data_IF_363518908136
#
_entry.id   IF_363518908136
#
_cell.length_a   1.000
_cell.length_b   1.000
_cell.length_c   1.000
_cell.angle_alpha   90.00
_cell.angle_beta   90.00
_cell.angle_gamma   90.00
#
_symmetry.space_group_name_H-M   'P 1'
#
loop_
_entity.id
_entity.type
_entity.pdbx_description
1 polymer ?
#
# COMPACT_ATOMS: atom_id res chain seq x y z
N UNK A 1 9.18 10.79 -14.34
CA UNK A 1 8.16 11.37 -12.84
C UNK A 1 8.75 12.68 -12.49
N UNK A 2 7.67 13.65 -12.47
CA UNK A 2 8.51 15.29 -12.39
C UNK A 2 8.59 14.94 -10.78
N UNK A 3 9.15 16.04 -10.39
CA UNK A 3 9.85 16.62 -8.65
C UNK A 3 8.34 16.59 -7.90
N UNK A 4 7.52 17.49 -8.53
CA UNK A 4 6.52 16.96 -7.82
C UNK A 4 5.71 16.35 -7.53
N UNK A 5 5.70 14.88 -8.66
CA UNK A 5 4.93 14.06 -8.53
C UNK A 5 5.70 13.20 -7.28
N UNK A 6 6.92 12.93 -7.13
CA UNK A 6 8.24 12.34 -6.45
C UNK A 6 7.91 12.85 -5.06
N UNK A 7 7.39 13.84 -4.58
CA UNK A 7 7.35 14.61 -3.52
C UNK A 7 5.54 14.02 -3.22
N UNK A 8 4.67 14.29 -3.93
CA UNK A 8 3.76 13.61 -3.24
C UNK A 8 3.32 11.94 -3.33
N UNK A 9 4.39 11.47 -3.81
CA UNK A 9 4.34 9.87 -3.74
C UNK A 9 5.18 9.50 -2.38
N UNK A 10 5.78 10.53 -1.94
CA UNK A 10 6.60 10.68 -0.72
C UNK A 10 5.91 11.08 0.43
N UNK A 11 5.43 11.56 0.64
CA UNK A 11 4.43 12.64 1.51
C UNK A 11 3.39 11.11 1.73
N UNK A 12 2.59 10.90 0.84
CA UNK A 12 1.22 9.90 1.23
C UNK A 12 2.47 8.13 1.63
N UNK A 13 3.22 7.58 0.82
CA UNK A 13 3.58 6.75 1.49
C UNK A 13 4.30 7.11 3.21
N UNK A 14 4.63 7.52 2.95
CA UNK A 14 4.95 8.15 4.44
C UNK A 14 3.73 8.29 5.68
N UNK A 15 2.42 9.05 5.39
CA UNK A 15 1.17 8.90 5.94
C UNK A 15 0.80 7.37 5.68
N UNK A 16 0.74 6.85 4.60
CA UNK A 16 0.01 5.20 4.73
C UNK A 16 1.30 4.89 5.77
N UNK A 17 2.19 4.54 5.87
CA UNK A 17 3.36 3.79 6.67
C UNK A 17 2.72 3.91 7.99
N UNK A 18 2.56 5.36 8.53
CA UNK A 18 2.33 5.93 9.74
C UNK A 18 0.81 5.63 10.02
N UNK A 19 -0.56 5.50 9.35
CA UNK A 19 -1.41 5.20 9.47
C UNK A 19 -1.26 3.53 9.67
N UNK A 20 -0.78 2.74 8.90
CA UNK A 20 -0.66 1.50 9.22
C UNK A 20 0.27 0.58 10.11
N UNK A 21 1.46 0.94 10.85
CA UNK A 21 2.67 0.70 11.54
C UNK A 21 1.79 1.34 12.95
N UNK A 22 1.90 3.00 13.10
CA UNK A 22 1.72 3.92 14.04
C UNK A 22 2.93 4.23 13.82
N UNK A 23 3.40 3.59 15.54
CA UNK A 23 5.04 4.19 16.01
C UNK A 23 5.72 2.82 15.88
N UNK A 24 5.20 1.91 15.05
CA UNK A 24 6.28 0.08 15.08
C UNK A 24 7.07 0.75 14.20
N UNK A 25 8.31 -0.01 13.46
CA UNK A 25 9.16 -0.14 12.97
C UNK A 25 9.08 -1.10 12.04
N UNK A 26 9.00 -0.91 10.57
CA UNK A 26 8.97 -1.89 9.23
C UNK A 26 10.63 -3.11 9.62
N UNK A 27 10.12 -4.45 9.17
CA UNK A 27 10.88 -5.66 9.64
C UNK A 27 11.15 -6.44 8.36
N UNK A 28 11.93 -6.92 8.14
CA UNK A 28 12.30 -7.85 6.81
C UNK A 28 11.29 -8.97 6.86
N UNK A 29 10.31 -8.75 6.04
CA UNK A 29 9.56 -9.60 5.66
C UNK A 29 8.05 -9.23 4.71
N UNK A 30 8.00 -7.67 5.11
CA UNK A 30 6.92 -6.67 4.92
C UNK A 30 7.46 -5.59 3.80
N UNK A 31 6.92 -4.83 2.84
CA UNK A 31 7.17 -4.03 2.52
C UNK A 31 5.89 -2.67 2.16
N UNK A 32 6.29 -1.92 2.00
CA UNK A 32 5.37 -0.45 1.47
C UNK A 32 5.94 -0.10 0.08
N UNK A 33 5.50 -0.06 -1.02
CA UNK A 33 5.93 0.17 -2.01
C UNK A 33 5.01 1.28 -3.21
N UNK A 34 5.18 2.16 -3.74
CA UNK A 34 4.77 3.25 -4.79
C UNK A 34 5.08 3.20 -5.80
N UNK A 35 3.95 3.50 -7.05
CA UNK A 35 3.92 3.90 -8.60
C UNK A 35 3.10 4.09 -8.99
N UNK A 36 2.98 4.03 -10.34
CA UNK A 36 1.58 4.33 -11.18
C UNK A 36 0.53 3.37 -11.24
N UNK A 37 -0.46 3.43 -11.65
CA UNK A 37 -1.49 2.59 -11.59
C UNK A 37 -1.06 1.09 -12.54
N UNK A 38 -1.35 -0.03 -11.57
CA UNK A 38 -0.70 -1.12 -12.92
C UNK A 38 -1.76 -1.73 -13.41
N UNK A 39 -1.41 -2.42 -14.61
CA UNK A 39 -2.43 -3.00 -15.50
C UNK A 39 -2.00 -4.41 -15.00
N UNK A 40 -2.58 -5.58 -15.86
CA UNK A 40 -2.32 -6.84 -15.64
C UNK A 40 -0.80 -7.17 -15.24
N UNK A 41 -0.17 -6.67 -16.46
CA UNK A 41 1.41 -6.89 -16.59
C UNK A 41 2.22 -6.67 -15.37
N UNK A 42 1.98 -5.50 -15.00
CA UNK A 42 2.67 -4.97 -13.56
C UNK A 42 1.55 -5.76 -12.40
N UNK A 43 0.67 -6.34 -12.52
CA UNK A 43 0.64 -6.89 -10.91
C UNK A 43 0.82 -8.34 -11.22
N UNK A 44 1.39 -8.95 -12.24
CA UNK A 44 2.20 -10.23 -12.26
C UNK A 44 3.57 -9.98 -12.13
N UNK A 45 3.96 -8.49 -12.80
CA UNK A 45 5.04 -8.46 -12.11
C UNK A 45 5.33 -8.18 -10.33
N UNK A 46 4.47 -7.48 -9.97
CA UNK A 46 4.15 -6.97 -8.47
C UNK A 46 4.37 -8.65 -7.97
N UNK A 47 3.35 -9.26 -7.77
CA UNK A 47 3.18 -11.11 -7.51
C UNK A 47 4.87 -11.44 -7.83
N UNK A 48 5.15 -11.82 -8.49
CA UNK A 48 6.43 -11.91 -9.14
C UNK A 48 7.67 -11.93 -8.25
N UNK A 49 7.39 -10.08 -8.02
CA UNK A 49 8.59 -9.34 -7.09
C UNK A 49 8.38 -10.37 -5.47
N UNK A 50 7.08 -9.93 -5.07
CA UNK A 50 6.41 -10.51 -3.43
C UNK A 50 6.93 -12.29 -3.85
N UNK A 51 6.66 -13.32 -4.53
CA UNK A 51 7.33 -14.46 -4.75
C UNK A 51 8.53 -14.89 -4.53
N UNK A 52 9.60 -13.64 -5.45
CA UNK A 52 11.10 -13.80 -5.21
C UNK A 52 11.93 -13.05 -3.88
N UNK A 53 11.33 -12.15 -3.62
CA UNK A 53 11.82 -11.74 -2.34
C UNK A 53 11.24 -12.46 -0.87
N UNK A 54 10.12 -12.70 -0.96
CA UNK A 54 9.42 -13.60 -0.05
C UNK A 54 8.58 -12.43 0.95
N UNK A 55 8.80 -11.11 0.43
CA UNK A 55 8.21 -10.23 0.99
C UNK A 55 6.61 -9.85 0.74
N UNK A 56 5.78 -9.24 1.81
CA UNK A 56 4.42 -9.05 1.74
C UNK A 56 4.05 -7.36 1.22
N UNK A 57 4.18 -7.20 0.09
CA UNK A 57 3.78 -5.92 -0.26
C UNK A 57 2.67 -5.24 -0.46
N UNK A 58 2.69 -4.25 0.08
CA UNK A 58 1.35 -3.27 -0.11
C UNK A 58 2.23 -1.78 -1.07
N UNK A 59 1.25 -1.91 -1.93
CA UNK A 59 1.31 -1.35 -3.22
C UNK A 59 0.54 -0.03 -3.32
N UNK A 60 0.88 1.42 -2.91
CA UNK A 60 0.19 2.22 -3.49
C UNK A 60 0.19 2.77 -4.81
N UNK A 61 -0.87 2.76 -5.57
CA UNK A 61 -1.23 3.22 -6.40
C UNK A 61 -1.07 5.11 -6.64
N UNK A 62 -0.58 5.38 -8.09
CA UNK A 62 -0.92 6.84 -7.75
C UNK A 62 -1.11 7.42 -9.67
N UNK A 63 -1.89 7.94 -10.11
CA UNK A 63 -2.24 8.65 -10.97
C UNK A 63 -2.56 10.03 -10.64
N UNK A 64 -2.59 10.50 -12.46
CA UNK A 64 -2.95 11.77 -12.67
C UNK A 64 -4.98 11.60 -12.29
N UNK A 65 -5.65 13.06 -11.87
CA UNK A 65 -7.13 12.41 -11.19
C UNK A 65 -7.46 14.08 -11.80
N UNK A 66 -8.81 14.54 -11.81
CA UNK A 66 -9.42 15.55 -11.87
C UNK A 66 -8.95 16.94 -10.58
N UNK A 67 -8.26 16.32 -9.73
CA UNK A 67 -8.01 17.28 -8.37
C UNK A 67 -6.50 17.12 -8.19
N UNK A 68 -5.96 16.41 -9.43
CA UNK A 68 -4.50 16.53 -9.49
C UNK A 68 -3.80 15.26 -9.32
N UNK A 69 -2.37 14.79 -9.51
CA UNK A 69 -1.61 13.75 -9.19
C UNK A 69 -1.71 13.10 -7.49
N UNK A 70 -2.16 11.90 -7.38
CA UNK A 70 -2.32 11.69 -6.49
C UNK A 70 -2.79 9.87 -5.74
N UNK A 71 -2.95 9.41 -4.45
CA UNK A 71 -2.80 8.12 -4.48
C UNK A 71 -4.82 7.78 -4.96
N UNK A 72 -4.57 6.92 -5.78
CA UNK A 72 -5.91 6.45 -6.28
C UNK A 72 -6.49 5.13 -5.13
N UNK A 73 -5.59 4.47 -5.28
CA UNK A 73 -5.64 2.88 -4.80
C UNK A 73 -4.72 1.73 -4.03
N UNK A 74 -5.20 1.14 -3.53
CA UNK A 74 -4.10 0.05 -3.08
C UNK A 74 -4.47 -1.65 -3.26
N UNK A 75 -3.16 -2.00 -3.70
CA UNK A 75 -2.92 -3.15 -3.96
C UNK A 75 -2.25 -3.83 -2.88
N UNK A 76 -2.56 -5.54 -2.33
CA UNK A 76 -1.82 -6.11 -1.60
C UNK A 76 -1.17 -7.22 -2.27
N UNK A 77 -0.22 -7.79 -2.12
CA UNK A 77 0.22 -8.90 -2.37
C UNK A 77 0.67 -9.80 -1.18
N UNK A 78 0.52 -11.29 -0.56
CA UNK A 78 0.49 -12.08 0.34
C UNK A 78 1.41 -13.14 0.04
N UNK A 79 2.47 -13.48 -0.39
CA UNK A 79 3.43 -14.68 -0.33
C UNK A 79 3.71 -15.32 0.72
N UNK A 80 2.90 -16.74 0.49
CA UNK A 80 3.49 -17.83 1.62
C UNK A 80 3.66 -19.33 0.51
N UNK A 81 4.96 -19.84 0.67
CA UNK A 81 4.86 -21.30 0.53
C UNK A 81 4.95 -21.37 -1.27
N UNK A 82 5.51 -19.83 -2.03
CA UNK A 82 5.25 -19.99 -3.61
C UNK A 82 4.44 -19.80 -3.79
N UNK A 83 3.22 -19.78 -3.21
CA UNK A 83 1.66 -19.01 -3.87
C UNK A 83 1.63 -17.28 -3.48
N UNK A 84 1.27 -16.61 -4.42
CA UNK A 84 0.99 -15.16 -3.76
C UNK A 84 -0.45 -14.89 -4.19
N UNK A 85 -1.04 -14.53 -3.21
CA UNK A 85 -2.56 -13.79 -2.82
C UNK A 85 -2.46 -12.18 -3.34
N UNK A 86 -3.18 -12.24 -4.76
CA UNK A 86 -3.33 -10.45 -4.75
C UNK A 86 -4.44 -9.80 -4.22
N UNK A 87 -4.76 -8.71 -3.71
CA UNK A 87 -6.03 -8.35 -3.87
C UNK A 87 -5.92 -6.66 -4.38
N UNK A 88 -7.18 -6.00 -5.01
CA UNK A 88 -6.58 -5.08 -5.99
C UNK A 88 -7.74 -4.16 -5.26
N UNK A 89 -7.82 -2.46 -5.67
CA UNK A 89 -8.84 -2.10 -5.15
C UNK A 89 -9.14 -1.72 -3.87
N UNK A 90 -8.13 -1.93 -2.98
CA UNK A 90 -8.33 -1.53 -1.44
C UNK A 90 -7.89 -0.47 -1.05
N UNK A 91 -9.08 -0.05 -0.01
CA UNK A 91 -8.73 1.15 1.06
C UNK A 91 -7.92 1.21 1.96
N UNK A 92 -7.70 2.14 2.72
CA UNK A 92 -7.95 2.14 4.09
C UNK A 92 -8.69 2.32 5.01
N UNK A 93 -8.81 1.60 5.90
CA UNK A 93 -9.98 1.33 7.12
C UNK A 93 -9.30 2.02 8.50
N UNK A 94 -9.83 3.22 9.28
CA UNK A 94 -9.77 3.09 10.42
C UNK A 94 -11.12 2.80 11.46
N UNK A 95 -10.80 1.99 12.24
CA UNK A 95 -11.64 1.83 13.18
C UNK A 95 -11.95 2.57 14.40
N UNK A 96 -12.98 2.80 14.76
CA UNK A 96 -13.88 4.57 15.76
C UNK A 96 -12.49 4.07 16.92
N UNK A 97 -12.15 3.41 17.43
CA UNK A 97 -11.70 3.19 18.76
C UNK A 97 -9.87 2.69 18.55
N UNK A 98 -9.53 2.32 16.95
CA UNK A 98 -8.49 2.04 16.96
C UNK A 98 -7.30 3.12 16.63
N UNK A 99 -6.23 3.10 17.20
CA UNK A 99 -4.79 3.78 16.77
C UNK A 99 -4.63 3.78 15.30
N UNK A 100 -4.46 2.36 14.62
CA UNK A 100 -4.12 1.64 13.30
C UNK A 100 -4.60 1.60 12.14
N UNK A 101 -5.21 1.95 10.91
CA UNK A 101 -5.25 1.65 9.93
C UNK A 101 -5.22 0.25 9.79
N UNK A 102 -5.87 -0.07 8.87
CA UNK A 102 -6.35 -1.19 8.22
C UNK A 102 -6.30 -1.56 6.70
N UNK A 103 -6.26 -2.50 6.03
CA UNK A 103 -6.45 -2.15 4.49
C UNK A 103 -7.33 -3.42 4.54
N UNK A 104 -8.41 -2.81 3.80
CA UNK A 104 -10.12 -3.53 3.68
C UNK A 104 -9.99 -3.51 1.98
N UNK A 105 -10.20 -4.86 1.65
CA UNK A 105 -10.69 -5.28 -0.04
C UNK A 105 -11.85 -5.04 -0.34
N UNK A 106 -11.98 -5.06 -1.32
CA UNK A 106 -13.17 -5.02 -2.30
C UNK A 106 -14.81 -5.39 -1.08
N UNK A 107 -16.01 -5.10 -1.34
CA UNK A 107 -16.75 -5.37 -0.82
C UNK A 107 -17.72 -7.00 -0.78
N UNK A 108 -17.17 -7.47 -2.17
CA UNK A 108 -17.24 -9.25 -2.56
C UNK A 108 -16.32 -10.01 -1.78
N UNK A 109 -15.05 -9.37 -1.32
CA UNK A 109 -13.65 -9.94 -0.94
C UNK A 109 -13.92 -10.29 1.17
N UNK A 110 -13.43 -11.24 1.58
CA UNK A 110 -14.17 -11.50 2.92
C UNK A 110 -12.76 -11.07 3.74
N UNK A 111 -13.14 -10.43 4.98
CA UNK A 111 -12.03 -10.08 5.97
C UNK A 111 -11.70 -9.10 5.57
N UNK A 112 -10.58 -8.49 6.42
CA UNK A 112 -10.04 -7.33 6.05
C UNK A 112 -7.92 -7.75 6.34
N UNK A 113 -7.05 -6.97 6.22
CA UNK A 113 -5.95 -7.06 6.59
C UNK A 113 -4.72 -5.71 6.96
N UNK A 114 -4.17 -6.45 8.36
CA UNK A 114 -3.42 -5.55 9.14
C UNK A 114 -2.12 -6.24 8.96
N UNK A 115 -1.37 -5.15 8.07
CA UNK A 115 0.23 -4.82 8.32
C UNK A 115 0.39 -5.10 9.77
N UNK A 116 1.46 -6.42 9.88
CA UNK A 116 2.50 -6.27 11.14
C UNK A 116 3.81 -5.60 10.86
N UNK A 117 4.76 -5.53 11.65
CA UNK A 117 5.97 -5.29 11.07
C UNK A 117 6.49 -5.23 10.51
N UNK A 118 6.68 -7.37 9.89
CA UNK A 118 7.60 -7.88 8.81
C UNK A 118 6.25 -8.58 8.01
N UNK A 119 4.74 -8.86 8.22
CA UNK A 119 3.95 -9.53 7.25
C UNK A 119 2.49 -9.10 7.40
N UNK A 120 1.78 -9.00 6.19
CA UNK A 120 -0.17 -8.83 6.57
C UNK A 120 -0.59 -10.06 6.85
N UNK A 121 -1.38 -9.57 8.10
CA UNK A 121 -2.11 -10.51 8.62
C UNK A 121 -3.46 -10.34 8.13
N UNK A 122 -4.05 -11.60 7.46
CA UNK A 122 -5.44 -11.81 6.91
C UNK A 122 -6.64 -11.52 8.56
N UNK A 123 -7.15 -10.79 9.10
CA UNK A 123 -8.50 -10.58 10.10
C UNK A 123 -9.78 -11.18 9.24
N UNK A 124 -10.56 -12.35 9.39
CA UNK A 124 -11.52 -12.93 8.98
C UNK A 124 -12.46 -12.51 9.61
N UNK A 125 -12.58 -11.09 9.75
CA UNK A 125 -13.90 -10.44 10.01
C UNK A 125 -14.05 -8.76 9.50
N UNK A 126 -15.71 -8.40 8.31
CA UNK A 126 -15.57 -7.25 7.52
C UNK A 126 -16.49 -5.82 9.15
N UNK A 127 -15.73 -5.17 8.86
CA UNK A 127 -16.05 -4.14 9.41
C UNK A 127 -17.51 -3.47 9.58
N UNK A 128 -18.91 -3.88 10.65
CA UNK A 128 -19.96 -3.20 10.19
C UNK A 128 -19.98 -1.89 9.46
N UNK A 129 -19.36 -1.14 9.92
CA UNK A 129 -19.22 0.47 9.69
C UNK A 129 -17.66 0.75 8.40
N UNK A 130 -17.91 -0.02 7.50
CA UNK A 130 -16.74 0.26 6.31
C UNK A 130 -16.86 1.41 6.01
N UNK A 131 -18.10 1.88 5.63
CA UNK A 131 -18.20 3.29 4.95
C UNK A 131 -17.57 3.99 5.58
N UNK A 132 -18.21 4.73 7.06
CA UNK A 132 -17.20 5.23 7.90
C UNK A 132 -16.14 5.30 8.66
N UNK A 133 -15.43 3.97 8.70
CA UNK A 133 -13.98 3.71 8.50
C UNK A 133 -13.44 4.18 7.50
N UNK A 134 -13.96 3.85 6.16
CA UNK A 134 -13.11 4.67 4.98
C UNK A 134 -12.95 5.85 5.24
N UNK A 135 -13.96 6.44 5.63
CA UNK A 135 -14.07 8.23 5.98
C UNK A 135 -13.32 8.43 6.81
N UNK A 136 -13.04 7.75 7.41
CA UNK A 136 -12.36 8.05 8.66
C UNK A 136 -10.99 8.34 8.62
N UNK A 137 -10.58 6.98 7.39
CA UNK A 137 -9.15 6.77 6.68
C UNK A 137 -8.63 7.95 5.76
N UNK A 138 -9.40 7.82 5.11
CA UNK A 138 -9.28 9.15 4.31
C UNK A 138 -9.17 10.37 4.72
N UNK A 139 -9.91 10.95 5.40
CA UNK A 139 -9.97 12.31 6.46
C UNK A 139 -8.40 12.44 6.92
N UNK A 140 -8.15 11.39 7.72
CA UNK A 140 -6.89 11.29 8.58
C UNK A 140 -5.55 10.82 7.77
N UNK A 141 -5.81 10.39 6.24
CA UNK A 141 -4.25 10.06 5.54
C UNK A 141 -4.09 11.81 4.97
N UNK A 142 -5.56 12.65 4.67
CA UNK A 142 -5.24 14.06 3.94
C UNK A 142 -4.64 14.59 5.39
N UNK A 143 -5.03 14.83 6.25
CA UNK A 143 -4.30 15.71 7.29
C UNK A 143 -2.52 14.85 7.81
N UNK A 144 -2.54 13.99 7.67
CA UNK A 144 -0.59 13.09 7.62
C UNK A 144 -0.12 13.70 6.75
N UNK A 145 -0.53 14.01 5.22
CA UNK A 145 0.05 14.54 4.05
C UNK A 145 0.28 15.64 4.20
N UNK A 146 -0.76 16.54 4.63
CA UNK A 146 -0.41 17.77 4.86
C UNK A 146 0.12 18.39 5.57
N UNK A 147 0.46 17.69 6.75
CA UNK A 147 1.52 18.00 7.83
C UNK A 147 2.99 17.25 7.55
N UNK A 148 3.20 16.92 6.46
CA UNK A 148 3.97 16.21 5.86
C UNK A 148 5.06 15.32 6.92
N UNK A 149 4.38 14.27 7.53
CA UNK A 149 4.87 13.34 8.93
C UNK A 149 6.06 12.55 7.86
N UNK A 150 7.09 12.20 8.88
CA UNK A 150 7.85 11.54 8.71
C UNK A 150 8.62 9.72 9.23
N UNK A 151 8.89 9.12 8.45
CA UNK A 151 8.94 8.23 8.91
C UNK A 151 10.24 7.25 8.79
N UNK A 152 11.49 8.49 8.74
CA UNK A 152 12.82 7.71 8.74
C UNK A 152 12.96 7.09 10.16
N UNK A 153 13.78 5.94 10.31
CA UNK A 153 14.49 5.14 10.91
C UNK A 153 13.18 4.38 11.28
N UNK A 154 12.00 4.03 10.73
CA UNK A 154 10.97 3.33 11.01
C UNK A 154 10.19 2.71 9.25
N UNK A 155 10.38 3.10 8.26
CA UNK A 155 10.29 2.12 7.28
C UNK A 155 10.88 3.26 6.41
N UNK A 156 11.62 2.28 4.83
CA UNK A 156 11.92 2.50 3.64
C UNK A 156 10.99 2.79 2.89
N UNK A 157 11.32 3.96 2.63
CA UNK A 157 10.25 4.35 1.44
C UNK A 157 11.15 4.44 0.05
N UNK A 158 10.47 3.09 -0.94
CA UNK A 158 10.97 3.12 -1.87
C UNK A 158 9.78 3.41 -2.75
N UNK A 159 9.91 4.58 -4.00
CA UNK A 159 9.53 4.82 -5.07
C UNK A 159 9.64 4.46 -6.25
N UNK A 160 8.78 3.07 -7.12
CA UNK A 160 9.34 3.15 -8.03
C UNK A 160 8.99 3.38 -9.37
N UNK A 161 9.22 3.82 -9.84
CA UNK A 161 8.71 4.41 -10.98
C UNK A 161 8.96 2.94 -12.42
N UNK A 162 7.39 2.38 -12.13
CA UNK A 162 7.34 1.51 -12.89
C UNK A 162 6.71 1.88 -14.36
N UNK A 163 8.10 2.25 -14.87
CA UNK A 163 7.93 1.74 -16.44
C UNK A 163 7.04 1.01 -17.25
N UNK A 164 5.60 1.21 -17.89
CA UNK A 164 5.30 0.39 -18.94
C UNK A 164 6.36 0.21 -19.59
N UNK A 165 6.29 -1.50 -19.98
CA UNK A 165 7.12 -1.86 -21.49
C UNK A 165 8.42 -2.71 -20.90
N UNK A 166 8.14 -3.69 -21.11
CA UNK A 166 9.55 -4.97 -21.21
C UNK A 166 10.88 -4.48 -21.92
N UNK A 167 11.98 -4.58 -21.16
CA UNK A 167 12.75 -4.93 -21.66
C UNK A 167 13.27 -6.08 -21.31
N UNK A 168 14.30 -6.82 -22.20
CA UNK A 168 14.67 -8.36 -22.23
C UNK A 168 15.17 -8.74 -21.08
N UNK A 169 15.25 -9.67 -20.02
CA UNK A 169 16.09 -10.32 -19.12
C UNK A 169 17.88 -10.06 -19.60
N UNK A 170 18.44 -9.21 -19.34
CA UNK A 170 20.16 -9.92 -19.56
C UNK A 170 20.82 -10.75 -18.81
N UNK A 171 21.15 -11.69 -19.67
CA UNK A 171 21.36 -12.76 -18.74
C UNK A 171 23.32 -12.52 -18.49
N UNK A 172 23.50 -13.15 -17.36
CA UNK A 172 24.63 -13.71 -16.72
C UNK A 172 25.56 -14.52 -18.07
#
# INVERSE_FOLDING_TARGET
MSIHKIETVRRHVAAVTQMLLCNRTMKPGAAIIAGDALGIEGRLALAHQANVSGHDLVYLHFADTAEGYGLTTISIVVARDGICLGQTDCCLYLPKAGARAMILPQAHVRGLFRLSPGELLHIDRKPADAEDGIARARARLAKLVSRGVSVVGRAEINTYAHAACYGAPQSI
#
